data_IF_676998106218
#
_entry.id   IF_676998106218
#
_cell.length_a   1.000
_cell.length_b   1.000
_cell.length_c   1.000
_cell.angle_alpha   90.00
_cell.angle_beta   90.00
_cell.angle_gamma   90.00
#
_symmetry.space_group_name_H-M   'P 1'
#
loop_
_entity.id
_entity.type
_entity.pdbx_description
1 polymer ?
#
# COMPACT_ATOMS: atom_id res chain seq x y z
N UNK A 1 9.30 2.29 -6.68
CA UNK A 1 8.36 1.87 -5.62
C UNK A 1 7.13 2.37 -5.70
N UNK A 2 6.38 1.79 -4.93
CA UNK A 2 5.05 2.44 -4.34
C UNK A 2 4.53 2.08 -2.93
N UNK A 3 3.09 2.71 -2.98
CA UNK A 3 2.32 1.90 -1.55
C UNK A 3 1.16 2.33 -2.03
N UNK A 4 0.40 1.44 -0.92
CA UNK A 4 -0.84 1.04 -1.19
C UNK A 4 -1.39 1.29 0.36
N UNK A 5 -2.71 1.78 0.06
CA UNK A 5 -3.98 1.94 1.27
C UNK A 5 -4.62 1.10 1.33
N UNK A 6 -5.71 0.08 2.05
CA UNK A 6 -6.90 -0.21 1.72
C UNK A 6 -7.18 0.65 2.51
N UNK A 7 -9.00 1.02 1.97
CA UNK A 7 -9.78 1.69 2.72
C UNK A 7 -10.78 0.62 3.15
N UNK A 8 -10.38 -0.16 4.41
CA UNK A 8 -11.55 -1.30 5.05
C UNK A 8 -11.45 -0.60 6.44
N UNK A 9 -12.38 -1.15 7.09
CA UNK A 9 -12.44 -0.79 8.88
C UNK A 9 -11.93 -0.38 9.30
N UNK A 10 -11.08 -1.20 9.16
CA UNK A 10 -9.11 -1.11 9.93
C UNK A 10 -8.39 -0.52 8.23
N UNK A 11 -7.96 0.59 8.85
CA UNK A 11 -6.75 1.24 8.01
C UNK A 11 -5.41 0.28 7.47
N UNK A 12 -5.41 -0.01 6.04
CA UNK A 12 -3.69 -1.45 5.89
C UNK A 12 -3.28 -0.67 5.14
N UNK A 13 -1.95 -0.57 5.44
CA UNK A 13 -0.98 -0.41 4.21
C UNK A 13 -0.14 -1.62 3.79
N UNK A 14 0.46 -1.73 2.68
CA UNK A 14 1.07 -2.14 2.12
C UNK A 14 2.59 -2.75 2.96
N UNK A 15 2.80 -3.44 3.00
CA UNK A 15 3.89 -3.96 3.89
C UNK A 15 5.24 -4.76 2.96
N UNK A 16 6.40 -3.46 3.21
CA UNK A 16 7.67 -3.89 2.13
C UNK A 16 8.45 -4.69 2.84
N UNK A 17 9.57 -5.27 2.33
CA UNK A 17 10.58 -5.75 3.10
C UNK A 17 11.71 -4.90 3.75
N UNK A 18 11.98 -3.59 2.91
CA UNK A 18 12.60 -3.00 3.11
C UNK A 18 12.33 -1.52 4.27
N UNK A 19 12.62 -1.34 5.08
CA UNK A 19 12.82 -0.33 6.10
C UNK A 19 13.54 1.14 5.06
N UNK A 20 12.85 1.64 4.45
CA UNK A 20 13.94 2.98 3.73
C UNK A 20 13.42 4.19 4.38
N UNK A 21 12.54 4.40 5.76
CA UNK A 21 11.94 5.49 6.27
C UNK A 21 10.85 5.94 6.28
N UNK A 22 10.54 7.03 6.40
CA UNK A 22 8.95 7.65 5.51
C UNK A 22 8.72 7.62 4.24
N UNK A 23 7.96 7.36 3.78
CA UNK A 23 7.70 7.33 2.41
C UNK A 23 6.64 8.41 1.83
N UNK A 24 7.15 9.53 1.16
CA UNK A 24 6.35 10.44 0.66
C UNK A 24 5.90 10.43 -0.63
N UNK A 25 4.27 10.92 -1.35
CA UNK A 25 4.37 10.19 -2.27
C UNK A 25 3.45 12.00 -2.52
N UNK A 26 3.29 12.73 -3.81
CA UNK A 26 2.32 13.40 -4.26
C UNK A 26 1.05 13.00 -4.71
N UNK A 27 0.00 13.01 -4.30
CA UNK A 27 -1.40 12.89 -4.49
C UNK A 27 -2.31 14.32 -4.20
N UNK A 28 -2.89 14.50 -5.18
CA UNK A 28 -3.34 15.52 -5.71
C UNK A 28 -3.09 17.11 -5.46
N UNK A 29 -1.72 16.67 -5.06
CA UNK A 29 -1.37 18.00 -4.53
C UNK A 29 -1.31 18.60 -3.65
N UNK A 30 -1.32 17.41 -2.65
CA UNK A 30 -0.71 17.18 -1.05
C UNK A 30 -0.12 16.03 -1.27
N UNK A 31 1.26 16.26 -0.27
CA UNK A 31 2.41 15.34 0.24
C UNK A 31 1.29 14.36 1.31
N UNK A 32 1.16 13.23 0.52
CA UNK A 32 1.19 12.20 1.54
C UNK A 32 2.20 11.20 1.68
N UNK A 33 2.41 10.87 3.33
CA UNK A 33 3.31 9.95 3.84
C UNK A 33 2.69 8.58 4.20
N UNK A 34 3.52 7.84 4.11
CA UNK A 34 3.59 6.33 4.47
C UNK A 34 4.66 5.96 5.31
N UNK A 35 4.22 5.10 6.28
CA UNK A 35 4.93 4.81 7.93
C UNK A 35 6.14 3.73 7.25
N UNK A 36 7.36 3.65 7.88
CA UNK A 36 8.03 3.06 6.89
C UNK A 36 7.93 1.65 7.17
N UNK A 37 8.80 1.00 5.92
CA UNK A 37 8.60 -0.06 5.48
C UNK A 37 7.60 -0.48 4.82
N UNK A 38 6.71 0.54 4.26
CA UNK A 38 4.71 0.64 3.37
C UNK A 38 5.42 0.53 1.73
N UNK A 39 6.62 0.82 1.52
CA UNK A 39 6.72 0.55 0.32
C UNK A 39 7.17 -0.77 -0.58
N UNK A 40 6.42 -1.41 -1.29
CA UNK A 40 6.55 -2.55 -2.33
C UNK A 40 6.85 -2.14 -3.82
N UNK A 41 7.60 -2.99 -4.54
CA UNK A 41 8.03 -3.09 -5.97
C UNK A 41 6.59 -2.43 -6.91
N UNK A 42 6.80 -1.40 -7.34
CA UNK A 42 5.83 -1.43 -8.33
C UNK A 42 5.13 -2.27 -9.08
N UNK A 43 5.57 -3.52 -9.86
CA UNK A 43 4.90 -4.50 -10.04
C UNK A 43 4.36 -5.33 -8.86
N UNK A 44 4.42 -5.11 -8.02
CA UNK A 44 3.47 -5.73 -6.77
C UNK A 44 1.79 -4.95 -6.47
N UNK A 45 2.44 -3.35 -6.76
CA UNK A 45 1.26 -2.85 -6.81
C UNK A 45 0.71 -3.19 -7.82
N UNK A 46 0.82 -3.34 -8.87
CA UNK A 46 0.13 -3.54 -10.03
C UNK A 46 -0.71 -4.55 -9.82
N UNK A 47 0.06 -5.51 -9.29
CA UNK A 47 -0.75 -7.07 -8.83
C UNK A 47 -1.74 -6.95 -8.22
N UNK A 48 -1.74 -6.47 -7.19
CA UNK A 48 -2.41 -5.85 -6.29
C UNK A 48 -3.68 -5.45 -6.45
N UNK A 49 -4.12 -4.58 -7.50
CA UNK A 49 -4.64 -3.44 -8.07
C UNK A 49 -5.27 -4.98 -8.67
N UNK A 50 -4.93 -4.82 -9.98
CA UNK A 50 -5.92 -6.20 -10.51
C UNK A 50 -6.07 -7.48 -9.40
N UNK A 51 -5.60 -7.66 -8.98
CA UNK A 51 -6.56 -8.81 -7.92
C UNK A 51 -7.94 -8.08 -7.62
N UNK A 52 -7.62 -6.79 -6.60
CA UNK A 52 -8.38 -5.82 -5.73
C UNK A 52 -9.99 -5.49 -7.18
N UNK A 53 -9.15 -5.34 -8.40
CA UNK A 53 -10.76 -5.00 -9.54
C UNK A 53 -11.16 -6.34 -9.94
N UNK A 54 -10.11 -7.68 -9.83
CA UNK A 54 -10.98 -8.83 -10.30
C UNK A 54 -11.96 -9.37 -9.60
N UNK A 55 -11.60 -9.61 -8.30
CA UNK A 55 -12.02 -10.06 -6.96
C UNK A 55 -12.81 -9.14 -6.42
N UNK A 56 -13.96 -8.12 -7.47
CA UNK A 56 -15.00 -7.52 -6.95
C UNK A 56 -14.61 -6.52 -5.62
N UNK A 57 -13.43 -6.46 -5.43
CA UNK A 57 -12.97 -5.49 -4.20
C UNK A 57 -12.27 -6.24 -2.70
N UNK A 58 -12.13 -7.39 -2.77
CA UNK A 58 -11.76 -8.46 -1.87
C UNK A 58 -10.27 -7.75 -1.70
N UNK A 59 -9.88 -7.75 -0.27
CA UNK A 59 -8.57 -7.70 0.25
C UNK A 59 -7.58 -8.65 -0.79
N UNK A 60 -6.57 -7.85 -1.62
CA UNK A 60 -5.52 -8.52 -2.32
C UNK A 60 -4.36 -9.54 -1.49
N UNK A 61 -4.15 -10.48 -2.11
CA UNK A 61 -3.49 -11.81 -1.48
C UNK A 61 -2.33 -11.50 -1.69
N UNK A 62 -2.01 -11.10 -3.09
CA UNK A 62 -0.42 -11.31 -3.44
C UNK A 62 0.65 -10.20 -2.99
N UNK A 63 0.07 -9.67 -1.69
CA UNK A 63 1.01 -8.77 -0.99
C UNK A 63 0.80 -8.60 0.85
N UNK A 64 1.46 -8.73 1.55
CA UNK A 64 1.73 -8.51 2.97
C UNK A 64 0.80 -7.09 3.22
N UNK A 65 0.04 -6.88 4.22
CA UNK A 65 -0.71 -6.05 4.70
C UNK A 65 0.00 -5.90 6.12
N UNK A 66 0.08 -4.17 6.53
CA UNK A 66 0.19 -4.23 8.40
C UNK A 66 -0.74 -2.99 8.60
N UNK A 67 -1.54 -2.89 10.05
CA UNK A 67 -1.75 -1.82 10.15
C UNK A 67 -1.45 -0.35 10.04
N UNK A 68 -2.10 0.69 9.81
CA UNK A 68 -1.72 1.83 9.72
C UNK A 68 -1.27 2.70 11.58
N UNK A 69 -0.57 2.66 11.70
CA UNK A 69 0.11 2.84 13.16
C UNK A 69 1.16 4.25 13.02
N UNK A 70 -0.14 5.05 12.42
CA UNK A 70 0.68 6.86 12.72
C UNK A 70 0.65 7.22 13.90
#
# INVERSE_FOLDING_TARGET
>A
MGALTLAADDGYVSKGSMDGGIGEYMLLGHVREFMPGSEIPIALVRQAVKEFLSSGGQVPTCIEWQEEEF
#
